data_IF_166881582197
#
_entry.id   IF_166881582197
#
_cell.length_a   1.000
_cell.length_b   1.000
_cell.length_c   1.000
_cell.angle_alpha   90.00
_cell.angle_beta   90.00
_cell.angle_gamma   90.00
#
_symmetry.space_group_name_H-M   'P 1'
#
loop_
_entity.id
_entity.type
_entity.pdbx_description
1 polymer ?
#
# COMPACT_ATOMS: atom_id res chain seq x y z
N UNK A 1 9.56 -14.54 23.50
CA UNK A 1 9.29 -14.69 22.23
C UNK A 1 7.84 -15.17 22.10
N UNK A 2 6.68 -14.51 21.40
CA UNK A 2 5.57 -15.42 20.94
C UNK A 2 5.38 -16.60 20.08
N UNK A 3 4.82 -17.42 20.17
CA UNK A 3 4.69 -18.33 19.39
C UNK A 3 3.38 -18.24 18.14
N UNK A 4 3.57 -17.62 17.19
CA UNK A 4 2.79 -17.30 15.93
C UNK A 4 2.24 -17.82 14.98
N UNK A 5 1.15 -17.91 14.75
CA UNK A 5 0.45 -19.06 13.67
C UNK A 5 0.17 -17.69 12.34
N UNK A 6 0.96 -17.88 11.32
CA UNK A 6 0.45 -16.77 10.55
C UNK A 6 0.16 -17.59 9.43
N UNK A 7 -1.15 -17.27 8.41
CA UNK A 7 -1.60 -17.64 7.37
C UNK A 7 -1.26 -16.41 6.31
N UNK A 8 -0.47 -16.99 5.51
CA UNK A 8 -0.16 -15.82 4.66
C UNK A 8 0.15 -16.83 2.68
N UNK A 9 -0.79 -16.83 2.28
CA UNK A 9 -1.05 -17.69 1.00
C UNK A 9 -0.11 -17.23 -0.20
N UNK A 10 0.23 -16.12 -0.51
CA UNK A 10 1.45 -15.84 -1.57
C UNK A 10 2.82 -14.89 -0.57
N UNK A 11 3.95 -15.84 -1.13
CA UNK A 11 5.04 -15.40 -0.14
C UNK A 11 5.95 -15.41 -0.72
N UNK A 12 6.79 -14.86 -1.21
CA UNK A 12 8.06 -14.81 -2.33
C UNK A 12 9.17 -13.65 -1.96
N UNK A 13 10.51 -13.99 -1.53
CA UNK A 13 11.71 -13.28 -1.64
C UNK A 13 12.13 -12.43 -2.53
N UNK A 14 11.48 -13.01 -4.33
CA UNK A 14 12.13 -12.32 -5.06
C UNK A 14 11.38 -11.66 -6.18
N UNK A 15 10.08 -11.55 -5.58
CA UNK A 15 8.63 -11.25 -6.21
C UNK A 15 8.12 -9.43 -5.64
N UNK A 16 7.55 -8.72 -6.04
CA UNK A 16 7.27 -7.75 -5.37
C UNK A 16 5.87 -8.08 -5.13
N UNK A 17 5.06 -7.00 -4.86
CA UNK A 17 3.42 -6.72 -4.13
C UNK A 17 3.01 -7.62 -3.70
N UNK A 18 1.95 -8.55 -3.91
CA UNK A 18 1.09 -8.89 -2.40
C UNK A 18 2.43 -10.21 -2.12
N UNK A 19 2.96 -11.15 -2.88
CA UNK A 19 4.09 -12.05 -2.48
C UNK A 19 5.30 -11.41 -1.55
N UNK A 20 5.78 -10.41 -1.93
CA UNK A 20 6.98 -9.84 -1.55
C UNK A 20 6.87 -9.27 -0.25
N UNK A 21 5.53 -8.47 -0.18
CA UNK A 21 4.96 -7.92 1.46
C UNK A 21 4.55 -9.12 2.43
N UNK A 22 4.29 -10.34 2.25
CA UNK A 22 4.02 -11.32 2.81
C UNK A 22 5.71 -12.03 3.17
N UNK A 23 6.61 -11.99 2.41
CA UNK A 23 7.84 -12.28 2.74
C UNK A 23 8.28 -11.42 3.86
N UNK A 24 8.33 -9.96 3.46
CA UNK A 24 8.76 -9.07 4.17
C UNK A 24 8.28 -9.07 5.42
N UNK A 25 7.15 -8.96 5.94
CA UNK A 25 6.15 -9.03 7.26
C UNK A 25 6.84 -10.40 7.76
N UNK A 26 6.74 -11.44 7.04
CA UNK A 26 7.46 -12.94 7.71
C UNK A 26 9.03 -12.55 8.35
N UNK A 27 9.95 -12.20 7.88
CA UNK A 27 11.20 -12.07 7.76
C UNK A 27 11.19 -11.27 8.86
N UNK A 28 10.75 -9.60 9.11
CA UNK A 28 10.81 -9.15 9.94
C UNK A 28 10.03 -9.38 11.42
N UNK A 29 8.81 -10.08 11.12
CA UNK A 29 8.02 -10.41 12.19
C UNK A 29 9.47 -11.45 12.83
N UNK A 30 9.47 -12.40 12.58
CA UNK A 30 10.76 -13.64 13.18
C UNK A 30 11.75 -13.07 13.75
N UNK A 31 12.01 -11.76 13.86
CA UNK A 31 12.79 -10.93 14.69
C UNK A 31 13.05 -10.46 15.98
N UNK A 32 11.29 -11.04 16.29
CA UNK A 32 10.59 -10.70 17.65
C UNK A 32 9.65 -12.02 18.12
N UNK A 33 9.57 -13.10 17.17
CA UNK A 33 8.37 -13.98 17.62
C UNK A 33 8.86 -15.01 16.47
N UNK A 34 7.93 -16.24 17.39
CA UNK A 34 8.57 -17.86 16.51
C UNK A 34 7.68 -17.90 15.78
N UNK A 35 7.69 -18.00 14.27
CA UNK A 35 6.18 -18.06 13.41
C UNK A 35 6.24 -19.42 12.90
N UNK A 36 4.77 -20.02 13.02
CA UNK A 36 4.57 -20.95 12.28
C UNK A 36 4.15 -20.31 10.78
N UNK A 37 4.24 -20.45 9.63
CA UNK A 37 3.68 -20.05 8.61
C UNK A 37 2.81 -21.15 7.78
N UNK A 38 1.94 -20.97 7.48
CA UNK A 38 1.35 -21.62 6.42
C UNK A 38 1.19 -20.90 5.21
N UNK A 39 1.60 -20.88 3.96
CA UNK A 39 2.13 -20.57 2.70
C UNK A 39 1.39 -21.72 1.51
N UNK A 40 1.06 -21.09 0.43
CA UNK A 40 0.67 -22.02 -1.42
C UNK A 40 1.94 -22.83 -1.38
N UNK A 41 3.20 -21.93 -1.37
CA UNK A 41 4.67 -22.61 -1.73
C UNK A 41 4.95 -22.42 -3.17
N UNK A 42 4.35 -21.73 -3.73
CA UNK A 42 4.53 -21.17 -5.50
C UNK A 42 6.07 -21.28 -5.65
N UNK A 43 6.51 -20.55 -4.62
CA UNK A 43 8.22 -19.61 -4.58
C UNK A 43 9.13 -20.57 -3.34
N UNK A 44 8.58 -21.65 -2.80
CA UNK A 44 9.26 -22.90 -1.99
C UNK A 44 10.56 -23.02 -1.89
N UNK A 45 10.85 -22.75 -3.08
CA UNK A 45 12.65 -23.08 -3.50
C UNK A 45 13.51 -22.04 -3.40
N UNK A 46 12.85 -20.82 -3.63
CA UNK A 46 13.09 -19.53 -3.48
C UNK A 46 12.93 -18.80 -2.16
N UNK A 47 12.23 -19.51 -1.36
CA UNK A 47 12.32 -19.29 0.32
C UNK A 47 12.72 -19.77 1.21
N UNK A 48 13.36 -21.89 0.77
CA UNK A 48 13.89 -22.49 0.91
C UNK A 48 15.98 -21.86 0.86
N UNK A 49 16.15 -21.10 0.06
CA UNK A 49 17.40 -20.58 -0.25
C UNK A 49 17.65 -19.88 -0.09
N UNK A 50 16.85 -18.46 0.24
CA UNK A 50 16.46 -17.33 1.03
C UNK A 50 16.67 -17.66 2.52
N UNK A 51 15.87 -18.30 3.39
CA UNK A 51 16.05 -18.47 4.15
C UNK A 51 17.86 -19.08 5.40
N UNK A 52 18.18 -19.65 4.25
CA UNK A 52 19.73 -19.94 4.93
C UNK A 52 20.23 -18.64 5.01
N UNK A 53 20.35 -18.02 4.26
CA UNK A 53 21.33 -16.55 5.01
C UNK A 53 20.45 -15.51 5.84
N UNK A 54 19.28 -15.75 6.26
CA UNK A 54 18.76 -15.00 7.43
C UNK A 54 19.04 -14.98 8.70
N UNK A 55 19.48 -14.21 9.59
CA UNK A 55 19.70 -14.26 10.95
C UNK A 55 19.10 -14.92 11.83
N UNK A 56 17.39 -15.05 11.76
CA UNK A 56 16.23 -15.27 12.39
C UNK A 56 15.59 -16.55 11.90
N UNK A 57 16.82 -17.20 11.22
CA UNK A 57 15.61 -18.24 10.38
C UNK A 57 15.15 -19.41 11.09
N UNK A 58 15.70 -19.75 12.59
CA UNK A 58 15.35 -20.41 13.43
C UNK A 58 13.95 -20.17 14.18
N UNK A 59 13.82 -19.31 14.05
CA UNK A 59 11.99 -18.55 14.45
C UNK A 59 11.28 -18.86 13.71
N UNK A 60 11.88 -19.47 11.79
CA UNK A 60 10.65 -19.92 11.07
C UNK A 60 10.35 -20.96 10.83
N UNK A 61 8.62 -21.58 11.02
CA UNK A 61 8.34 -22.62 10.20
C UNK A 61 7.84 -22.58 8.86
N UNK A 62 7.80 -23.12 7.71
CA UNK A 62 6.96 -23.14 6.76
C UNK A 62 6.11 -24.12 6.33
N UNK A 63 4.85 -23.89 6.27
CA UNK A 63 3.92 -25.24 6.07
C UNK A 63 2.92 -25.11 4.37
N UNK A 64 3.86 -25.58 3.84
CA UNK A 64 3.30 -25.52 2.37
C UNK A 64 2.39 -26.18 2.30
N UNK A 65 1.52 -25.56 1.53
CA UNK A 65 -0.14 -25.89 0.99
C UNK A 65 -0.39 -26.16 -0.75
N UNK A 66 0.34 -26.87 -1.70
CA UNK A 66 0.77 -26.68 -2.82
C UNK A 66 -0.60 -26.57 -3.88
N UNK A 67 -0.81 -26.15 -4.94
CA UNK A 67 -1.87 -26.18 -5.37
C UNK A 67 -1.65 -26.56 -6.49
N UNK A 68 -2.46 -26.48 -7.82
CA UNK A 68 -2.03 -26.89 -8.95
C UNK A 68 -1.81 -25.40 -9.97
N UNK A 69 -0.70 -25.71 -11.05
CA UNK A 69 -0.59 -24.62 -12.12
C UNK A 69 -1.57 -23.85 -12.77
N UNK A 70 -2.46 -24.50 -12.95
CA UNK A 70 -4.16 -23.91 -13.20
C UNK A 70 -4.14 -23.53 -12.45
N UNK A 71 -4.27 -23.25 -11.28
CA UNK A 71 -4.93 -22.28 -10.26
C UNK A 71 -4.19 -21.08 -10.03
N UNK A 72 -2.75 -21.75 -9.99
CA UNK A 72 -1.61 -20.60 -9.81
C UNK A 72 -1.74 -19.21 -10.91
N UNK A 73 -2.01 -19.98 -12.36
CA UNK A 73 -2.01 -19.13 -13.16
C UNK A 73 -3.81 -18.41 -12.59
N UNK A 74 -4.64 -18.77 -12.44
CA UNK A 74 -5.96 -18.33 -12.33
C UNK A 74 -5.94 -17.22 -11.27
N UNK A 75 -5.14 -17.24 -10.34
CA UNK A 75 -4.75 -16.24 -9.38
C UNK A 75 -4.21 -14.97 -10.02
N UNK A 76 -2.95 -15.16 -11.13
CA UNK A 76 -2.46 -14.24 -11.13
C UNK A 76 -3.10 -13.29 -12.45
N UNK A 77 -4.10 -14.14 -13.17
CA UNK A 77 -4.68 -13.25 -14.16
C UNK A 77 -5.61 -12.62 -13.57
N UNK A 78 -5.86 -11.13 -13.14
CA UNK A 78 -6.14 -10.54 -12.64
C UNK A 78 -7.70 -10.63 -13.03
N UNK A 79 -8.88 -11.04 -12.13
CA UNK A 79 -10.16 -10.31 -12.57
C UNK A 79 -10.59 -12.24 -12.38
N UNK A 80 -9.53 -12.98 -12.64
CA UNK A 80 -10.41 -14.61 -12.67
C UNK A 80 -11.20 -14.85 -11.85
N UNK A 81 -12.83 -14.26 -11.85
CA UNK A 81 -13.36 -14.85 -10.67
C UNK A 81 -13.34 -16.22 -9.67
N UNK A 82 -12.99 -17.31 -10.63
CA UNK A 82 -12.68 -18.65 -10.50
C UNK A 82 -11.76 -19.17 -9.17
N UNK A 83 -10.89 -18.42 -9.39
CA UNK A 83 -9.70 -18.31 -8.30
C UNK A 83 -10.59 -18.44 -7.13
N UNK A 84 -11.55 -17.42 -6.87
CA UNK A 84 -12.22 -17.10 -5.31
C UNK A 84 -12.41 -18.76 -4.65
N UNK A 85 -12.89 -19.62 -5.96
CA UNK A 85 -13.83 -21.05 -5.30
C UNK A 85 -12.28 -22.20 -4.95
N UNK A 86 -11.36 -21.61 -5.73
CA UNK A 86 -9.91 -22.33 -5.84
C UNK A 86 -9.27 -22.02 -4.15
N UNK A 87 -9.03 -20.17 -3.73
CA UNK A 87 -9.06 -19.63 -2.78
C UNK A 87 -9.67 -20.48 -1.97
N UNK A 88 -10.73 -20.18 -1.37
CA UNK A 88 -11.56 -20.52 -0.61
C UNK A 88 -11.23 -22.60 0.07
N UNK A 89 -11.36 -23.55 -1.05
CA UNK A 89 -10.48 -24.25 -0.62
C UNK A 89 -9.46 -24.71 0.10
N UNK A 90 -8.66 -24.23 -0.45
CA UNK A 90 -7.20 -23.80 0.27
C UNK A 90 -7.18 -23.51 1.72
N UNK A 91 -7.89 -22.33 2.01
CA UNK A 91 -8.01 -21.74 3.11
C UNK A 91 -8.62 -22.51 3.77
N UNK A 92 -9.63 -23.60 3.47
CA UNK A 92 -10.22 -24.94 4.34
C UNK A 92 -8.89 -26.15 4.81
N UNK A 93 -7.96 -26.07 3.89
CA UNK A 93 -7.03 -26.81 4.31
C UNK A 93 -6.07 -26.14 5.47
N UNK A 94 -5.78 -24.59 5.04
CA UNK A 94 -4.81 -24.04 5.73
C UNK A 94 -5.41 -24.08 7.55
N UNK A 95 -7.14 -23.56 7.44
CA UNK A 95 -7.69 -24.27 8.79
C UNK A 95 -7.70 -25.54 9.21
N UNK A 96 -7.31 -26.41 8.46
CA UNK A 96 -6.87 -27.99 9.05
C UNK A 96 -5.50 -28.19 9.36
N UNK A 97 -4.72 -27.63 8.72
CA UNK A 97 -3.41 -27.28 9.24
C UNK A 97 -3.08 -26.87 10.50
N UNK A 98 -3.80 -25.48 10.61
CA UNK A 98 -3.49 -24.56 11.58
C UNK A 98 -4.01 -25.26 12.81
N UNK A 99 -5.04 -26.27 12.84
CA UNK A 99 -5.76 -26.79 13.83
C UNK A 99 -4.76 -27.83 14.29
N UNK A 100 -3.92 -28.34 13.52
CA UNK A 100 -3.22 -29.97 13.66
C UNK A 100 -1.70 -29.10 14.22
N UNK A 101 -1.48 -27.83 13.88
CA UNK A 101 -0.15 -27.27 14.72
C UNK A 101 -0.21 -27.31 16.36
N UNK A 102 -1.57 -25.94 16.64
CA UNK A 102 -1.83 -26.35 17.65
C UNK A 102 -2.59 -27.55 18.70
N UNK A 103 -2.23 -28.46 18.09
CA UNK A 103 -3.00 -30.06 18.49
C UNK A 103 -1.42 -30.63 19.00
N UNK A 104 -0.17 -29.83 18.09
CA UNK A 104 1.45 -30.52 18.70
C UNK A 104 1.98 -29.25 19.49
N UNK A 105 1.24 -27.77 19.52
CA UNK A 105 2.43 -26.98 20.44
C UNK A 105 1.56 -25.87 20.44
N UNK A 106 1.99 -25.07 22.04
CA UNK A 106 0.93 -23.95 21.89
C UNK A 106 1.45 -22.64 20.79
N UNK A 107 0.09 -22.14 20.25
CA UNK A 107 -0.12 -20.65 19.96
C UNK A 107 -0.57 -19.63 20.72
N UNK A 108 0.01 -18.77 20.72
CA UNK A 108 -0.35 -17.63 21.15
C UNK A 108 -0.86 -16.51 20.36
N UNK A 109 -1.15 -16.55 19.32
CA UNK A 109 -1.52 -15.50 18.38
C UNK A 109 -2.16 -16.39 16.98
N UNK A 110 -3.00 -16.12 16.47
CA UNK A 110 -3.71 -16.60 15.16
C UNK A 110 -3.43 -15.08 14.35
N UNK A 111 -2.77 -14.86 13.33
CA UNK A 111 -2.64 -13.81 12.38
C UNK A 111 -3.05 -14.37 10.66
N UNK A 112 -4.17 -13.76 10.11
CA UNK A 112 -4.40 -13.61 9.00
C UNK A 112 -3.95 -12.29 8.20
N UNK A 113 -2.53 -12.61 7.81
CA UNK A 113 -1.60 -11.68 7.02
C UNK A 113 -2.25 -11.60 5.16
N UNK A 114 -2.57 -12.26 4.70
CA UNK A 114 -2.51 -12.05 3.57
C UNK A 114 -3.72 -13.36 2.85
N UNK A 115 -4.21 -12.87 1.64
CA UNK A 115 -4.38 -12.15 1.03
C UNK A 115 -4.60 -10.64 1.36
N UNK A 116 -4.40 -9.48 1.44
CA UNK A 116 -4.89 -8.56 2.34
C UNK A 116 -6.36 -7.89 1.52
N UNK A 117 -7.05 -8.22 0.51
CA UNK A 117 -8.45 -7.85 0.03
C UNK A 117 -9.43 -8.64 1.30
N UNK A 118 -10.01 -7.57 1.48
CA UNK A 118 -11.33 -8.34 2.51
C UNK A 118 -12.09 -9.06 2.31
N UNK A 119 -12.63 -9.37 1.17
CA UNK A 119 -13.17 -10.19 0.35
C UNK A 119 -13.11 -11.98 0.66
N UNK A 120 -11.87 -12.19 0.74
CA UNK A 120 -11.55 -14.11 1.01
C UNK A 120 -10.71 -13.54 2.44
N UNK A 121 -11.27 -13.85 3.48
CA UNK A 121 -10.61 -13.52 4.94
C UNK A 121 -10.13 -14.44 5.26
N UNK A 122 -10.37 -15.39 4.93
CA UNK A 122 -10.23 -17.49 5.29
C UNK A 122 -10.98 -18.01 6.67
N UNK A 123 -10.61 -18.69 7.40
CA UNK A 123 -11.19 -19.38 7.69
C UNK A 123 -10.49 -18.95 9.19
N UNK A 124 -9.57 -19.04 9.00
CA UNK A 124 -9.08 -18.86 11.02
C UNK A 124 -9.99 -18.43 12.11
N UNK A 125 -10.66 -17.55 11.29
CA UNK A 125 -12.13 -17.38 12.64
C UNK A 125 -12.85 -18.17 12.75
N UNK A 126 -12.70 -19.23 12.74
CA UNK A 126 -13.50 -20.70 13.30
C UNK A 126 -12.85 -21.62 14.52
N UNK A 127 -11.70 -20.81 14.88
CA UNK A 127 -10.84 -21.62 15.95
C UNK A 127 -11.25 -20.34 17.00
N UNK A 128 -11.40 -21.24 18.54
CA UNK A 128 -11.59 -20.51 19.60
C UNK A 128 -10.49 -20.52 20.40
N UNK A 129 -10.83 -19.94 21.58
CA UNK A 129 -9.72 -19.43 22.46
C UNK A 129 -8.26 -19.26 22.27
N UNK A 130 -7.80 -18.66 21.03
CA UNK A 130 -6.39 -17.92 20.75
C UNK A 130 -6.89 -16.53 20.00
N UNK A 131 -6.25 -15.66 20.64
CA UNK A 131 -6.70 -14.12 19.90
C UNK A 131 -6.68 -14.21 18.01
N UNK A 132 -6.99 -13.40 17.84
CA UNK A 132 -7.06 -13.42 16.29
C UNK A 132 -6.69 -11.93 15.81
N UNK A 133 -5.46 -11.86 14.81
CA UNK A 133 -5.25 -10.55 14.67
C UNK A 133 -5.62 -10.67 12.82
N UNK A 134 -6.50 -9.93 12.18
CA UNK A 134 -6.27 -9.49 10.66
C UNK A 134 -5.78 -9.11 10.05
N UNK A 135 -5.03 -8.65 9.27
CA UNK A 135 -4.54 -7.75 8.23
C UNK A 135 -2.76 -7.45 8.12
N UNK A 136 -2.37 -6.63 7.53
CA UNK A 136 -3.40 -5.52 6.92
C UNK A 136 -4.22 -5.31 5.89
N UNK A 137 -5.23 -5.08 6.30
CA UNK A 137 -6.75 -5.25 5.39
C UNK A 137 -6.54 -4.30 4.26
N UNK A 138 -7.54 -3.92 3.18
CA UNK A 138 -7.43 -3.51 2.16
C UNK A 138 -8.40 -3.43 1.33
N UNK A 139 -8.89 -2.70 0.92
CA UNK A 139 -9.91 -3.20 -0.47
C UNK A 139 -11.18 -2.41 0.00
N UNK A 140 -11.69 -2.16 1.44
CA UNK A 140 -12.56 -1.82 1.59
C UNK A 140 -12.86 0.03 1.02
N UNK A 141 -12.21 0.78 0.57
CA UNK A 141 -12.66 1.90 -0.26
C UNK A 141 -13.36 2.14 -1.46
N UNK A 142 -13.97 3.26 -1.60
CA UNK A 142 -15.00 3.16 -3.12
C UNK A 142 -13.84 4.25 -3.80
N UNK A 143 -14.28 4.20 -5.29
CA UNK A 143 -13.80 5.12 -6.07
C UNK A 143 -14.92 6.38 -6.14
N UNK A 144 -13.63 7.70 -6.05
CA UNK A 144 -14.50 8.89 -5.93
C UNK A 144 -15.28 9.17 -6.61
N UNK A 145 -16.99 9.57 -6.46
CA UNK A 145 -17.59 9.48 -8.02
C UNK A 145 -17.25 11.25 -8.80
N UNK A 146 -17.05 12.04 -7.78
CA UNK A 146 -16.26 13.52 -8.15
C UNK A 146 -15.29 13.83 -8.77
N UNK A 147 -14.39 12.59 -8.78
CA UNK A 147 -13.47 12.93 -10.24
C UNK A 147 -13.83 11.63 -11.46
N UNK A 148 -14.90 11.29 -11.27
CA UNK A 148 -15.27 11.14 -13.04
C UNK A 148 -16.30 11.79 -13.79
N UNK A 149 -16.43 12.99 -13.36
CA UNK A 149 -16.92 13.97 -13.71
C UNK A 149 -15.99 13.62 -15.81
N UNK A 150 -14.96 13.85 -15.87
CA UNK A 150 -14.44 14.03 -17.03
C UNK A 150 -14.57 12.29 -18.20
N UNK A 151 -14.93 11.17 -17.09
CA UNK A 151 -14.15 9.80 -17.62
C UNK A 151 -15.75 9.45 -18.50
N UNK A 152 -16.15 8.63 -19.09
CA UNK A 152 -16.67 8.15 -20.04
C UNK A 152 -17.56 7.65 -19.43
N UNK A 153 -19.51 7.49 -19.58
CA UNK A 153 -20.28 7.47 -19.22
C UNK A 153 -20.46 5.90 -19.06
N UNK A 154 -19.89 5.04 -19.58
CA UNK A 154 -19.51 3.58 -19.18
C UNK A 154 -19.01 3.28 -17.89
N UNK A 155 -17.71 4.06 -18.42
CA UNK A 155 -16.79 3.96 -16.90
C UNK A 155 -17.57 4.38 -15.84
N UNK A 156 -18.04 5.62 -15.80
CA UNK A 156 -18.70 6.11 -14.19
C UNK A 156 -19.73 4.78 -13.97
N UNK A 157 -20.68 4.54 -14.75
CA UNK A 157 -21.70 3.62 -14.31
C UNK A 157 -20.91 2.24 -13.93
N UNK A 158 -19.81 1.69 -14.27
CA UNK A 158 -19.21 0.70 -14.27
C UNK A 158 -18.56 0.75 -12.83
N UNK A 159 -18.04 2.25 -12.30
CA UNK A 159 -17.38 2.28 -10.79
C UNK A 159 -19.20 2.44 -9.71
N UNK A 160 -19.64 3.19 -9.85
CA UNK A 160 -20.60 3.56 -9.23
C UNK A 160 -21.10 1.88 -9.06
N UNK A 161 -21.47 1.28 -9.81
CA UNK A 161 -22.10 -0.42 -9.76
C UNK A 161 -20.92 -1.18 -8.94
N UNK A 162 -19.37 -1.24 -9.27
CA UNK A 162 -18.93 -1.22 -8.51
C UNK A 162 -18.50 -1.00 -6.73
N UNK A 163 -18.82 0.04 -6.90
CA UNK A 163 -18.96 0.87 -5.59
C UNK A 163 -20.07 0.34 -4.37
N UNK A 164 -21.47 0.25 -5.45
CA UNK A 164 -22.10 -0.60 -4.38
C UNK A 164 -22.28 -1.84 -4.22
N UNK A 165 -21.67 -2.64 -5.37
CA UNK A 165 -21.29 -4.19 -4.89
C UNK A 165 -20.20 -3.98 -3.70
N UNK A 166 -19.24 -2.92 -3.51
CA UNK A 166 -18.08 -3.20 -2.77
C UNK A 166 -18.59 -3.07 -0.87
N UNK A 167 -19.24 -2.20 -1.41
CA UNK A 167 -20.30 -1.80 -0.32
C UNK A 167 -21.44 -2.66 0.58
N UNK A 168 -22.43 -3.89 -0.43
CA UNK A 168 -22.61 -4.87 -0.56
C UNK A 168 -21.94 -6.04 0.20
N UNK A 169 -20.61 -5.78 -0.33
CA UNK A 169 -19.89 -7.31 0.02
C UNK A 169 -19.07 -6.94 1.60
N UNK A 170 -18.28 -6.04 2.23
CA UNK A 170 -18.44 -5.75 3.65
C UNK A 170 -19.67 -5.70 4.46
N UNK A 171 -20.85 -5.40 4.06
CA UNK A 171 -21.78 -4.85 4.99
C UNK A 171 -22.63 -6.68 5.12
N UNK A 172 -23.11 -7.32 4.08
CA UNK A 172 -23.66 -8.67 4.06
C UNK A 172 -22.94 -9.35 3.87
N UNK A 173 -21.87 -9.83 3.13
CA UNK A 173 -21.37 -11.05 3.02
C UNK A 173 -20.67 -11.97 4.60
N UNK A 174 -21.29 -12.97 4.41
CA UNK A 174 -21.27 -13.73 5.75
C UNK A 174 -19.96 -13.96 6.70
N UNK A 175 -19.00 -14.10 5.32
CA UNK A 175 -17.34 -14.42 5.87
C UNK A 175 -16.50 -13.16 6.23
N UNK A 176 -17.03 -12.07 5.78
CA UNK A 176 -16.21 -10.66 5.99
C UNK A 176 -16.81 -10.90 7.74
N UNK A 177 -17.91 -10.41 7.69
CA UNK A 177 -18.78 -10.40 8.87
C UNK A 177 -18.60 -10.96 10.47
N UNK A 178 -18.11 -12.59 10.02
CA UNK A 178 -17.88 -13.23 10.87
C UNK A 178 -16.68 -12.92 11.13
N UNK A 179 -15.61 -12.52 10.50
CA UNK A 179 -14.16 -12.19 10.56
C UNK A 179 -14.36 -11.42 10.66
N UNK A 180 -14.90 -9.67 10.59
CA UNK A 180 -14.79 -8.73 11.96
C UNK A 180 -15.61 -8.88 13.27
N UNK A 181 -16.80 -9.76 13.06
CA UNK A 181 -16.60 -10.29 14.80
C UNK A 181 -16.32 -10.89 16.03
N UNK A 182 -15.34 -12.09 14.80
CA UNK A 182 -14.35 -12.84 15.92
C UNK A 182 -13.47 -12.29 16.26
N UNK A 183 -12.81 -11.16 15.27
CA UNK A 183 -10.94 -10.65 15.26
C UNK A 183 -10.97 -9.87 16.43
N UNK A 184 -10.10 -9.79 17.13
CA UNK A 184 -9.79 -9.29 18.29
C UNK A 184 -9.18 -7.81 17.96
N UNK A 185 -7.76 -8.10 17.01
CA UNK A 185 -7.48 -6.50 16.56
C UNK A 185 -7.65 -7.01 15.12
N UNK A 186 -8.21 -5.95 14.51
CA UNK A 186 -8.31 -5.85 12.57
C UNK A 186 -7.14 -4.49 12.22
N UNK A 187 -6.10 -4.71 11.71
CA UNK A 187 -5.56 -4.23 11.46
C UNK A 187 -5.64 -3.30 9.56
N UNK A 188 -5.61 -1.89 9.76
CA UNK A 188 -6.26 -1.55 8.76
C UNK A 188 -5.08 -1.05 7.84
N UNK A 189 -4.91 -1.72 6.71
CA UNK A 189 -4.33 -0.83 5.67
C UNK A 189 -4.04 0.51 4.96
N UNK A 190 -5.32 0.82 5.60
CA UNK A 190 -5.47 2.20 4.81
C UNK A 190 -6.37 2.80 5.28
N UNK A 191 -6.70 4.31 5.68
CA UNK A 191 -7.34 4.83 6.18
C UNK A 191 -9.28 4.62 5.91
N UNK A 192 -9.01 4.13 4.36
CA UNK A 192 -11.19 3.88 3.93
C UNK A 192 -11.28 2.31 4.67
N UNK A 193 -10.32 1.54 5.13
CA UNK A 193 -10.66 0.49 6.19
C UNK A 193 -11.05 1.02 7.52
N UNK A 194 -10.33 1.63 8.01
CA UNK A 194 -10.73 2.19 9.43
C UNK A 194 -11.97 2.60 9.52
N UNK A 195 -12.30 3.54 8.66
CA UNK A 195 -13.36 4.31 8.58
C UNK A 195 -14.88 3.87 8.45
N UNK A 196 -14.86 2.60 7.58
CA UNK A 196 -15.52 1.25 7.08
C UNK A 196 -15.72 0.92 8.53
N UNK A 197 -14.77 0.40 9.28
CA UNK A 197 -14.65 -0.48 10.41
C UNK A 197 -14.99 0.37 11.70
N UNK A 198 -14.92 1.94 11.95
CA UNK A 198 -15.43 2.45 13.10
C UNK A 198 -17.16 2.88 12.60
N UNK A 199 -17.57 3.39 11.30
CA UNK A 199 -18.83 3.75 11.07
C UNK A 199 -19.91 2.67 11.11
N UNK A 200 -19.31 1.40 10.19
CA UNK A 200 -20.69 0.18 10.45
C UNK A 200 -20.24 -0.61 11.26
N UNK A 201 -19.26 -1.31 12.08
CA UNK A 201 -18.47 -1.96 12.71
C UNK A 201 -18.86 -1.44 14.74
N UNK A 202 -18.30 -0.18 14.96
CA UNK A 202 -18.02 0.33 16.19
C UNK A 202 -16.62 -0.25 16.41
N UNK A 203 -15.76 -1.01 15.52
CA UNK A 203 -14.09 -1.11 15.79
C UNK A 203 -13.30 0.05 15.62
N UNK A 204 -12.56 0.11 16.34
CA UNK A 204 -11.24 0.56 16.27
C UNK A 204 -10.19 -0.32 15.47
N UNK A 205 -9.15 0.21 14.74
CA UNK A 205 -8.36 -0.55 14.26
C UNK A 205 -7.20 0.56 13.75
N UNK A 206 -6.31 0.07 14.29
CA UNK A 206 -4.91 0.22 14.11
C UNK A 206 -4.68 0.67 12.62
N UNK A 207 -3.62 1.94 12.23
CA UNK A 207 -3.13 1.81 11.11
C UNK A 207 -2.01 1.33 10.59
N UNK A 208 -1.66 0.17 9.70
CA UNK A 208 -0.17 -0.23 9.70
C UNK A 208 -0.30 -0.21 8.05
N UNK A 209 0.56 0.29 7.36
CA UNK A 209 0.36 -0.09 6.01
C UNK A 209 1.30 -1.64 5.63
N UNK A 210 0.75 -1.51 4.24
CA UNK A 210 0.44 -3.26 4.34
C UNK A 210 2.24 -3.61 3.80
N UNK A 211 2.51 -2.38 3.08
CA UNK A 211 4.39 -2.01 2.76
C UNK A 211 5.20 -1.69 3.45
N UNK A 212 6.24 -1.68 3.67
CA UNK A 212 7.53 -0.60 4.10
C UNK A 212 8.74 -0.49 3.59
N UNK A 213 9.72 0.30 3.83
CA UNK A 213 11.14 0.55 3.33
C UNK A 213 11.95 -0.76 3.62
N UNK A 214 13.07 -0.69 3.20
CA UNK A 214 14.46 -2.10 2.98
C UNK A 214 15.45 -0.95 4.08
N UNK A 215 15.08 0.38 3.74
CA UNK A 215 16.39 1.28 5.12
C UNK A 215 16.43 1.25 5.69
N UNK A 216 17.55 1.35 6.59
CA UNK A 216 17.84 1.91 7.80
C UNK A 216 17.39 3.10 8.11
N UNK A 217 17.14 3.77 7.75
CA UNK A 217 16.84 5.29 8.00
C UNK A 217 17.85 6.40 7.72
N UNK A 218 19.09 5.81 6.86
CA UNK A 218 20.73 6.10 6.97
C UNK A 218 20.73 7.65 7.52
N UNK A 219 22.30 7.67 7.57
CA UNK A 219 22.49 8.32 8.54
C UNK A 219 23.41 9.78 6.98
N UNK A 220 22.63 10.11 6.18
CA UNK A 220 23.03 10.80 5.29
C UNK A 220 22.78 12.28 5.92
N UNK A 221 23.32 13.32 5.02
CA UNK A 221 22.98 14.81 5.21
C UNK A 221 21.29 14.74 4.91
N UNK A 222 20.51 15.78 5.44
CA UNK A 222 19.35 15.82 5.14
C UNK A 222 19.05 16.68 3.87
N UNK A 223 18.13 16.23 2.74
CA UNK A 223 17.78 16.81 1.64
C UNK A 223 17.79 17.97 1.40
N UNK A 224 18.31 19.20 0.81
CA UNK A 224 17.89 20.50 0.86
C UNK A 224 17.24 20.90 -1.12
N UNK A 225 16.53 21.69 -0.44
CA UNK A 225 15.63 21.85 -2.23
C UNK A 225 17.22 22.32 -2.84
N UNK A 226 16.81 22.10 -4.38
CA UNK A 226 17.51 22.71 -5.47
C UNK A 226 17.88 24.38 -5.51
N UNK A 227 18.41 25.02 -5.99
CA UNK A 227 18.30 26.30 -6.67
C UNK A 227 17.84 26.74 -7.71
N UNK A 228 16.91 27.16 -7.97
CA UNK A 228 16.31 27.72 -9.40
C UNK A 228 14.62 27.17 -9.83
N UNK A 229 14.54 26.74 -10.77
CA UNK A 229 13.24 26.36 -10.91
C UNK A 229 12.53 25.07 -9.90
N UNK A 230 11.50 25.04 -9.33
CA UNK A 230 10.91 23.78 -8.55
C UNK A 230 10.85 22.55 -9.45
N UNK A 231 11.52 21.84 -8.96
CA UNK A 231 11.64 20.12 -9.47
C UNK A 231 10.98 19.46 -9.24
N UNK A 232 9.72 18.84 -9.36
CA UNK A 232 8.77 18.29 -9.19
C UNK A 232 8.27 16.70 -9.90
N UNK A 233 8.20 15.62 -9.31
CA UNK A 233 8.29 14.41 -10.01
C UNK A 233 7.27 13.87 -9.72
N UNK A 234 6.40 13.26 -10.92
CA UNK A 234 5.33 12.31 -10.48
C UNK A 234 5.67 11.09 -11.16
N UNK A 235 5.26 9.97 -10.20
CA UNK A 235 5.77 8.78 -10.95
C UNK A 235 4.75 7.74 -10.63
N UNK A 236 4.30 7.01 -11.79
CA UNK A 236 3.16 6.26 -12.26
C UNK A 236 2.76 5.37 -13.43
N UNK A 237 2.09 4.26 -13.72
CA UNK A 237 1.38 3.94 -14.68
C UNK A 237 0.35 5.24 -15.17
N UNK A 238 0.44 5.62 -16.61
CA UNK A 238 -0.64 6.43 -17.08
C UNK A 238 -2.57 5.68 -17.08
N UNK A 239 -3.11 5.73 -15.77
CA UNK A 239 -4.43 4.84 -16.10
C UNK A 239 -5.20 5.89 -15.16
N UNK A 240 -6.14 5.63 -14.95
CA UNK A 240 -7.29 6.39 -14.28
C UNK A 240 -7.01 6.78 -13.20
N UNK A 241 -6.61 5.95 -11.87
CA UNK A 241 -6.62 5.81 -10.69
C UNK A 241 -5.41 6.95 -10.03
N UNK A 242 -4.45 6.79 -11.26
CA UNK A 242 -3.21 7.73 -10.62
C UNK A 242 -2.96 9.44 -11.39
N UNK A 243 -4.09 9.93 -12.34
CA UNK A 243 -4.78 10.77 -12.59
C UNK A 243 -3.82 11.73 -12.87
N UNK A 244 -2.91 11.33 -14.08
CA UNK A 244 -1.89 12.40 -14.95
C UNK A 244 -2.53 13.49 -15.33
N UNK A 245 -3.54 13.20 -15.71
CA UNK A 245 -4.35 14.89 -16.12
C UNK A 245 -4.60 15.84 -15.20
N UNK A 246 -4.89 15.15 -14.02
CA UNK A 246 -5.00 16.25 -12.86
C UNK A 246 -3.77 16.77 -12.66
N UNK A 247 -2.78 15.88 -12.28
CA UNK A 247 -1.25 16.39 -12.20
C UNK A 247 -0.87 17.86 -13.61
N UNK A 248 -1.26 17.57 -14.93
CA UNK A 248 -0.74 18.33 -16.14
C UNK A 248 -1.70 19.34 -15.68
N UNK A 249 -3.01 19.48 -15.45
CA UNK A 249 -4.16 20.73 -15.44
C UNK A 249 -3.57 21.42 -14.14
N UNK A 250 -2.95 20.69 -12.67
CA UNK A 250 -2.63 21.84 -11.62
C UNK A 250 -0.96 22.45 -12.36
N UNK A 251 -0.28 21.83 -12.80
CA UNK A 251 0.80 22.16 -13.18
C UNK A 251 0.64 23.27 -14.21
N UNK A 252 -0.74 23.35 -15.22
CA UNK A 252 -0.65 24.41 -15.93
C UNK A 252 -1.31 25.93 -15.42
N UNK A 253 -2.29 25.80 -13.93
CA UNK A 253 -2.81 26.53 -13.14
C UNK A 253 -2.20 27.01 -12.35
N UNK A 254 -0.56 26.79 -12.16
CA UNK A 254 0.19 27.84 -11.56
C UNK A 254 0.65 29.16 -12.28
N UNK A 255 1.09 30.00 -11.14
CA UNK A 255 0.76 31.28 -11.30
C UNK A 255 2.23 31.79 -11.96
N UNK A 256 3.23 30.42 -11.73
CA UNK A 256 4.35 30.58 -12.04
C UNK A 256 4.82 29.67 -12.85
N UNK A 257 5.82 30.09 -14.39
CA UNK A 257 5.94 28.97 -15.36
C UNK A 257 7.56 28.33 -14.25
N UNK A 258 8.14 28.92 -13.43
CA UNK A 258 9.56 28.33 -12.94
C UNK A 258 9.29 26.70 -11.93
N UNK A 259 8.95 25.84 -13.06
CA UNK A 259 9.11 24.63 -12.57
C UNK A 259 9.40 23.99 -13.73
N UNK A 260 10.15 22.55 -13.53
CA UNK A 260 10.27 21.49 -14.00
C UNK A 260 9.75 20.30 -13.63
N UNK A 261 9.27 19.54 -14.41
CA UNK A 261 7.87 18.58 -14.38
C UNK A 261 8.08 17.36 -14.96
N UNK A 262 9.23 16.38 -13.89
CA UNK A 262 9.54 15.45 -14.50
C UNK A 262 8.69 14.05 -14.18
N UNK A 263 8.14 13.24 -15.39
CA UNK A 263 6.91 12.73 -15.49
C UNK A 263 7.80 11.02 -15.90
N UNK A 264 7.69 10.36 -15.14
CA UNK A 264 7.89 9.03 -15.20
C UNK A 264 6.90 7.56 -14.77
N UNK A 265 6.80 7.22 -15.88
CA UNK A 265 5.89 5.82 -15.80
C UNK A 265 5.73 5.48 -17.79
N UNK A 266 4.58 4.85 -18.03
CA UNK A 266 4.22 4.46 -19.12
C UNK A 266 2.66 3.89 -19.18
N UNK A 267 2.15 4.03 -20.95
CA UNK A 267 0.70 3.80 -21.18
C UNK A 267 1.20 2.54 -22.44
N UNK A 268 -0.25 2.52 -22.95
CA UNK A 268 -0.13 2.28 -24.48
C UNK A 268 0.57 3.65 -24.98
N UNK A 269 0.68 3.53 -26.41
CA UNK A 269 1.29 4.93 -27.03
C UNK A 269 0.40 6.07 -27.29
N UNK A 270 -0.58 5.30 -27.39
CA UNK A 270 -1.68 6.67 -27.64
C UNK A 270 -2.18 6.76 -26.26
N UNK A 271 -1.64 6.49 -25.40
CA UNK A 271 -2.71 6.94 -23.75
C UNK A 271 -1.16 8.18 -23.87
N UNK A 272 -0.15 7.84 -23.77
CA UNK A 272 1.48 8.49 -24.04
C UNK A 272 0.80 9.72 -24.44
N UNK A 273 0.72 9.37 -26.27
CA UNK A 273 0.52 10.42 -27.13
C UNK A 273 -0.59 11.52 -26.80
N UNK A 274 -1.99 10.93 -26.45
CA UNK A 274 -2.73 11.41 -25.64
C UNK A 274 -2.16 12.98 -24.22
N UNK A 275 -1.69 12.53 -23.43
CA UNK A 275 -0.95 13.03 -22.32
C UNK A 275 -0.18 14.07 -23.01
N UNK A 276 0.97 13.62 -23.52
CA UNK A 276 1.74 14.59 -24.43
C UNK A 276 1.37 16.08 -24.97
N UNK A 277 0.32 15.43 -26.09
CA UNK A 277 -1.20 16.59 -26.71
C UNK A 277 -1.74 17.00 -25.38
N UNK A 278 -1.92 16.63 -24.55
CA UNK A 278 -2.85 17.71 -23.07
C UNK A 278 -1.86 18.55 -22.86
N UNK A 279 -0.40 17.81 -22.70
CA UNK A 279 0.55 19.03 -21.56
C UNK A 279 0.23 20.45 -22.84
N UNK A 280 0.66 19.77 -24.02
CA UNK A 280 0.89 20.91 -25.35
C UNK A 280 -0.44 21.71 -25.69
N UNK A 281 -1.92 21.17 -25.30
CA UNK A 281 -2.69 22.47 -25.46
C UNK A 281 -3.14 23.37 -24.21
N UNK A 282 -2.57 22.50 -23.01
CA UNK A 282 -2.08 23.37 -21.67
C UNK A 282 -1.35 24.35 -21.75
N UNK A 283 -0.45 24.68 -22.66
CA UNK A 283 1.00 25.12 -22.65
C UNK A 283 2.02 25.30 -22.37
N UNK A 284 1.94 23.51 -21.31
CA UNK A 284 2.69 23.54 -20.57
C UNK A 284 3.95 22.43 -21.21
N UNK A 285 3.86 21.94 -22.32
CA UNK A 285 4.60 20.99 -23.05
C UNK A 285 6.34 21.19 -22.59
N UNK A 286 6.57 22.50 -22.80
CA UNK A 286 8.06 22.84 -22.31
C UNK A 286 8.43 22.73 -21.10
N UNK A 287 7.42 22.56 -20.13
CA UNK A 287 7.83 22.55 -18.67
C UNK A 287 8.28 20.94 -18.01
N UNK A 288 7.27 19.81 -19.05
CA UNK A 288 7.42 18.57 -19.22
C UNK A 288 8.63 17.99 -19.52
N UNK A 289 9.53 17.06 -18.68
CA UNK A 289 10.70 16.14 -18.80
C UNK A 289 9.81 14.71 -18.81
N UNK A 290 9.40 13.71 -19.89
CA UNK A 290 8.88 12.72 -19.86
C UNK A 290 10.17 11.53 -20.06
N UNK A 291 9.99 11.02 -18.82
CA UNK A 291 11.64 9.60 -18.78
C UNK A 291 10.55 8.26 -19.26
N UNK A 292 9.89 8.04 -19.32
CA UNK A 292 9.09 6.81 -19.82
C UNK A 292 9.49 5.75 -18.36
N UNK A 293 9.50 4.36 -19.50
CA UNK A 293 9.79 3.50 -17.66
C UNK A 293 11.13 3.63 -17.61
N UNK A 294 11.09 3.92 -16.28
CA UNK A 294 12.95 3.74 -15.72
C UNK A 294 13.34 3.05 -14.77
N UNK A 295 14.50 1.96 -14.46
CA UNK A 295 14.50 1.01 -13.65
C UNK A 295 14.33 1.83 -12.32
N UNK A 296 14.23 1.43 -11.53
CA UNK A 296 13.56 1.45 -10.00
C UNK A 296 14.99 2.20 -9.00
N UNK A 297 16.35 1.93 -9.09
CA UNK A 297 17.52 3.02 -9.12
C UNK A 297 17.44 4.18 -9.52
N UNK A 298 17.17 4.42 -10.79
CA UNK A 298 17.11 5.34 -11.32
C UNK A 298 15.80 6.45 -11.09
N UNK A 299 14.67 5.32 -10.88
CA UNK A 299 13.85 6.27 -9.63
C UNK A 299 14.18 6.65 -8.34
N UNK A 300 14.77 6.44 -8.05
CA UNK A 300 15.45 6.82 -6.53
C UNK A 300 16.01 7.73 -6.07
N UNK A 301 17.14 8.18 -7.65
CA UNK A 301 17.77 8.96 -7.93
C UNK A 301 17.27 10.27 -8.46
N UNK A 302 16.16 10.55 -9.35
CA UNK A 302 15.43 11.15 -9.91
C UNK A 302 14.91 11.74 -8.71
N UNK A 303 14.56 11.03 -7.77
CA UNK A 303 13.45 11.52 -6.67
C UNK A 303 14.49 12.31 -6.05
N UNK A 304 16.13 12.02 -5.76
CA UNK A 304 16.87 12.61 -4.99
C UNK A 304 17.35 13.64 -5.71
N UNK A 305 16.82 13.97 -6.92
CA UNK A 305 17.14 15.49 -8.07
C UNK A 305 16.05 15.89 -7.56
N UNK A 306 15.01 15.32 -7.46
CA UNK A 306 13.70 16.53 -7.21
C UNK A 306 13.16 17.09 -5.88
N UNK A 307 12.64 18.21 -6.25
CA UNK A 307 11.87 19.10 -4.75
C UNK A 307 11.17 18.55 -4.26
N UNK A 308 10.26 18.05 -5.12
CA UNK A 308 8.90 17.23 -4.75
C UNK A 308 8.31 16.37 -5.42
N UNK A 309 7.46 15.29 -4.54
CA UNK A 309 6.78 14.71 -5.64
C UNK A 309 5.45 14.90 -5.22
N UNK A 310 4.76 15.09 -6.42
CA UNK A 310 3.39 15.00 -6.42
C UNK A 310 2.67 13.87 -6.97
N UNK A 311 1.42 13.31 -6.12
CA UNK A 311 0.92 12.69 -6.63
C UNK A 311 -0.28 12.50 -6.03
N UNK A 312 -1.05 12.67 -7.61
CA UNK A 312 -2.52 12.39 -7.65
C UNK A 312 -3.28 11.71 -7.61
N UNK A 313 -2.77 10.29 -7.01
CA UNK A 313 -3.40 9.10 -7.24
C UNK A 313 -4.91 9.43 -6.08
N UNK A 314 -6.20 8.85 -6.94
CA UNK A 314 -7.04 8.83 -5.79
C UNK A 314 -8.01 7.59 -5.48
N UNK A 315 -7.22 6.74 -5.88
CA UNK A 315 -7.12 5.12 -5.37
C UNK A 315 -5.70 4.12 -5.66
N UNK A 316 -5.87 4.31 -4.15
CA UNK A 316 -4.50 2.82 -3.99
C UNK A 316 -4.65 2.39 -2.93
N UNK A 317 -3.77 1.08 -3.10
CA UNK A 317 -3.58 0.43 -1.71
C UNK A 317 -2.35 2.00 -0.56
N UNK A 318 -1.63 1.09 0.01
CA UNK A 318 -0.15 1.92 0.17
C UNK A 318 0.35 2.22 -1.11
N UNK A 319 1.18 3.08 -1.73
CA UNK A 319 1.74 3.51 -2.90
C UNK A 319 3.37 3.47 -2.20
N UNK A 320 3.95 2.14 -3.06
CA UNK A 320 5.31 2.15 -2.60
C UNK A 320 6.23 3.11 -2.87
N UNK A 321 5.46 3.86 -3.93
CA UNK A 321 6.14 5.14 -4.64
C UNK A 321 6.23 6.33 -3.81
N UNK A 322 5.51 6.70 -2.73
CA UNK A 322 5.16 7.24 -1.33
C UNK A 322 6.42 6.81 -0.64
N UNK A 323 6.22 6.08 -0.10
CA UNK A 323 7.09 5.51 0.61
C UNK A 323 8.68 5.66 0.47
N UNK A 324 8.99 5.31 -0.59
CA UNK A 324 10.23 5.69 -1.84
C UNK A 324 10.72 6.91 -1.89
N UNK A 325 9.57 8.21 -1.81
CA UNK A 325 10.17 9.23 -2.02
C UNK A 325 10.63 9.66 -0.76
N UNK A 326 9.94 9.52 0.84
CA UNK A 326 9.61 9.98 1.39
C UNK A 326 11.22 8.78 2.55
N UNK A 327 11.54 7.80 1.68
CA UNK A 327 13.00 7.58 2.06
C UNK A 327 14.01 8.12 1.89
N UNK A 328 13.97 9.06 0.92
CA UNK A 328 15.10 9.59 0.64
C UNK A 328 14.52 11.40 0.53
N UNK A 329 14.06 11.47 1.63
CA UNK A 329 13.57 12.74 2.44
C UNK A 329 12.91 13.61 1.66
N UNK A 330 12.35 13.20 0.21
CA UNK A 330 11.41 13.85 -0.88
C UNK A 330 10.40 13.99 0.22
N UNK A 331 9.83 16.16 0.44
CA UNK A 331 8.75 15.69 0.35
C UNK A 331 7.55 15.55 -0.54
N UNK A 332 6.16 15.04 0.29
CA UNK A 332 5.25 14.74 -1.11
C UNK A 332 3.83 15.78 -1.06
N UNK A 333 3.33 16.07 -1.93
CA UNK A 333 2.20 16.87 -2.16
C UNK A 333 1.25 15.41 -3.28
N UNK A 334 0.25 15.18 -1.86
CA UNK A 334 -0.87 14.79 -2.63
C UNK A 334 -2.11 14.72 -2.05
N UNK A 335 -3.15 13.72 -2.63
CA UNK A 335 -4.51 13.79 -1.62
C UNK A 335 -5.02 12.79 -0.67
N UNK A 336 -5.42 13.97 0.35
CA UNK A 336 -5.77 12.74 1.45
C UNK A 336 -6.64 11.86 1.55
N UNK A 337 -6.11 10.59 1.00
CA UNK A 337 -6.96 9.25 1.04
C UNK A 337 -5.97 8.26 0.71
N UNK A 338 -6.32 7.22 0.73
CA UNK A 338 -5.53 6.01 0.96
C UNK A 338 -5.43 5.47 1.90
N UNK A 339 -4.16 4.46 1.74
CA UNK A 339 -2.92 4.72 3.15
C UNK A 339 -1.57 5.94 2.90
N UNK A 340 -1.81 5.93 2.13
CA UNK A 340 -0.30 7.57 1.63
C UNK A 340 -1.00 8.48 2.47
N UNK A 341 -2.21 9.22 2.11
CA UNK A 341 -2.54 10.53 2.81
C UNK A 341 -2.38 10.57 4.28
N UNK A 342 -2.87 9.77 4.87
CA UNK A 342 -2.47 9.78 6.51
C UNK A 342 -0.83 9.99 6.82
N UNK A 343 -0.12 8.83 6.04
CA UNK A 343 1.43 8.95 6.06
C UNK A 343 2.05 10.05 5.94
N UNK A 344 1.45 10.93 4.36
CA UNK A 344 2.41 12.31 4.10
C UNK A 344 1.64 12.89 4.93
N UNK A 345 0.89 12.67 5.74
CA UNK A 345 0.55 14.23 6.43
C UNK A 345 1.09 14.17 8.05
N UNK A 346 1.17 13.10 8.08
CA UNK A 346 1.85 12.45 9.94
C UNK A 346 3.05 12.85 9.76
N UNK A 347 3.78 12.89 8.84
CA UNK A 347 5.46 13.17 7.90
C UNK A 347 5.52 14.54 7.75
N UNK A 348 4.67 15.47 7.90
CA UNK A 348 5.16 16.66 7.95
C UNK A 348 4.76 17.14 6.46
N UNK A 349 4.10 16.23 5.37
CA UNK A 349 4.05 16.80 3.86
C UNK A 349 2.83 17.02 3.86
N UNK A 350 2.24 16.98 2.36
CA UNK A 350 1.06 18.36 2.16
C UNK A 350 0.04 17.25 1.83
N UNK A 351 -0.99 16.86 1.73
CA UNK A 351 -2.02 15.92 1.93
C UNK A 351 -3.30 17.14 1.49
N UNK A 352 -3.60 17.03 0.48
CA UNK A 352 -5.03 17.85 0.03
C UNK A 352 -6.28 16.82 0.09
N UNK A 353 -6.84 17.49 0.71
CA UNK A 353 -8.80 17.09 1.08
C UNK A 353 -9.45 16.63 -0.57
N UNK A 354 -9.45 15.58 -0.30
CA UNK A 354 -10.41 14.70 -1.53
C UNK A 354 -11.38 15.24 -1.51
N UNK A 355 -11.83 16.25 -2.80
CA UNK A 355 -12.97 16.93 -2.76
C UNK A 355 -13.50 16.55 -4.36
N UNK A 356 -13.11 17.50 -5.54
CA UNK A 356 -13.18 17.10 -7.09
C UNK A 356 -12.29 17.49 -7.53
N UNK A 357 -12.32 17.26 -8.98
CA UNK A 357 -11.03 17.85 -10.05
C UNK A 357 -10.70 19.07 -10.02
N UNK A 358 -11.63 20.01 -10.38
CA UNK A 358 -11.79 21.52 -10.39
C UNK A 358 -11.05 22.25 -9.08
N UNK A 359 -11.73 22.01 -7.83
CA UNK A 359 -11.05 22.47 -6.21
C UNK A 359 -9.38 21.97 -6.33
N UNK A 360 -9.65 20.38 -6.60
CA UNK A 360 -8.09 20.11 -6.41
C UNK A 360 -7.10 20.51 -6.89
N UNK A 361 -7.42 20.81 -8.48
CA UNK A 361 -6.32 21.39 -9.31
C UNK A 361 -6.33 22.84 -8.43
N UNK A 362 -7.23 23.80 -8.45
CA UNK A 362 -6.98 25.18 -7.62
C UNK A 362 -6.11 25.07 -6.71
N UNK A 363 -6.19 23.93 -5.62
CA UNK A 363 -5.55 24.00 -4.47
C UNK A 363 -4.10 23.51 -4.90
N UNK A 364 -3.89 22.51 -5.48
CA UNK A 364 -2.88 21.93 -6.07
C UNK A 364 -1.76 23.07 -6.51
N UNK A 365 -2.37 23.67 -7.84
CA UNK A 365 -1.66 25.06 -8.32
C UNK A 365 -1.56 26.06 -7.40
N UNK A 366 -2.35 26.53 -6.28
CA UNK A 366 -1.81 27.37 -4.84
C UNK A 366 -0.91 27.30 -4.26
N UNK A 367 -0.76 25.28 -3.84
CA UNK A 367 0.48 24.79 -3.10
C UNK A 367 1.48 25.03 -3.75
N UNK A 368 1.78 24.48 -5.20
CA UNK A 368 3.08 24.69 -6.00
C UNK A 368 3.06 26.14 -6.13
N UNK A 369 2.58 27.12 -6.79
CA UNK A 369 2.92 28.12 -6.97
C UNK A 369 3.50 28.81 -5.89
N UNK A 370 3.21 28.85 -4.60
CA UNK A 370 3.84 29.01 -3.06
C UNK A 370 5.60 28.71 -3.31
N UNK A 371 5.54 27.12 -3.32
CA UNK A 371 6.69 26.33 -3.29
C UNK A 371 7.53 26.79 -4.15
N UNK A 372 7.00 27.53 -5.21
CA UNK A 372 8.18 27.70 -6.52
C UNK A 372 8.26 29.25 -6.37
N UNK A 373 7.74 29.81 -5.39
CA UNK A 373 8.19 30.92 -4.59
C UNK A 373 9.19 31.33 -3.43
N UNK A 374 8.69 30.26 -2.68
CA UNK A 374 9.74 29.98 -1.82
C UNK A 374 10.07 28.34 -1.68
N UNK A 375 11.13 28.11 -1.42
CA UNK A 375 11.41 26.44 -0.96
C UNK A 375 11.60 26.17 0.57
N UNK A 376 11.71 27.27 1.19
CA UNK A 376 11.99 27.08 2.60
C UNK A 376 11.29 26.00 3.27
N UNK A 377 9.88 26.26 3.41
CA UNK A 377 8.67 24.84 3.65
C UNK A 377 9.42 23.11 3.06
N UNK A 378 9.41 23.21 1.73
CA UNK A 378 10.40 22.14 1.68
C UNK A 378 12.03 21.44 2.52
N UNK A 379 12.46 22.27 2.91
CA UNK A 379 13.74 22.11 3.63
C UNK A 379 13.12 21.53 5.18
N UNK A 380 12.36 21.83 5.20
CA UNK A 380 11.43 21.81 6.96
C UNK A 380 10.98 20.51 6.68
N UNK A 381 9.87 20.44 5.54
CA UNK A 381 9.41 18.98 5.32
C UNK A 381 10.71 18.06 5.11
N UNK A 382 12.00 18.36 4.56
CA UNK A 382 12.73 17.08 4.58
C UNK A 382 13.76 16.80 6.22
N UNK A 383 13.38 18.01 6.72
CA UNK A 383 14.25 17.76 7.82
C UNK A 383 13.44 16.95 8.95
N UNK A 384 11.98 17.42 8.69
CA UNK A 384 10.69 16.04 9.43
C UNK A 384 11.51 15.16 8.92
N UNK A 385 11.26 14.87 7.74
CA UNK A 385 10.80 13.11 6.88
C UNK A 385 12.31 12.32 7.32
N UNK A 386 13.62 13.45 7.21
CA UNK A 386 14.82 12.64 7.56
C UNK A 386 14.52 12.03 9.13
N UNK A 387 14.00 12.80 10.22
CA UNK A 387 14.46 12.66 11.65
C UNK A 387 13.57 11.03 12.01
N UNK A 388 12.34 10.80 10.91
CA UNK A 388 11.27 9.71 11.49
C UNK A 388 11.26 9.11 10.25
N UNK A 389 12.07 8.85 9.10
CA UNK A 389 11.91 7.99 8.31
C UNK A 389 11.87 6.77 8.22
N UNK A 390 13.11 6.02 9.41
CA UNK A 390 13.11 5.21 10.14
C UNK A 390 11.68 4.62 10.38
N UNK A 391 10.61 5.21 10.72
CA UNK A 391 9.48 4.54 10.98
C UNK A 391 9.08 3.70 9.82
N UNK A 392 8.85 4.18 8.58
CA UNK A 392 8.08 3.00 7.40
C UNK A 392 9.11 1.88 7.39
N UNK A 393 10.16 1.71 7.81
CA UNK A 393 10.55 0.14 7.90
C UNK A 393 9.54 -1.06 7.69
N UNK A 394 10.02 -1.87 7.69
CA UNK A 394 9.40 -3.31 7.72
C UNK A 394 9.97 -3.38 9.29
N UNK A 395 11.25 -3.40 9.74
CA UNK A 395 11.51 -3.72 11.31
C UNK A 395 10.58 -2.82 12.18
N UNK A 396 10.24 -1.35 11.80
CA UNK A 396 9.47 -0.81 12.95
C UNK A 396 8.19 -1.04 12.57
N UNK A 397 7.71 -1.69 11.38
CA UNK A 397 5.80 -2.06 11.11
C UNK A 397 5.65 -3.46 12.00
N UNK A 398 7.17 -4.29 12.07
CA UNK A 398 6.87 -5.60 12.54
C UNK A 398 7.32 -5.19 13.75
N UNK A 399 7.54 -4.27 14.68
CA UNK A 399 7.69 -4.07 15.89
C UNK A 399 6.30 -3.83 17.03
N UNK A 400 5.59 -2.76 15.77
CA UNK A 400 4.75 -2.37 16.22
C UNK A 400 3.49 -3.54 15.93
N UNK A 401 3.41 -4.48 14.80
CA UNK A 401 2.49 -5.62 15.08
C UNK A 401 2.75 -6.64 16.01
N UNK A 402 4.13 -6.48 16.35
CA UNK A 402 4.48 -7.94 17.92
C UNK A 402 3.99 -6.75 19.02
N UNK A 403 3.76 -5.37 19.68
CA UNK A 403 3.12 -4.82 20.31
C UNK A 403 1.90 -5.43 20.47
N UNK A 404 1.06 -5.68 19.47
CA UNK A 404 -0.52 -5.71 19.48
C UNK A 404 -0.45 -7.17 19.59
N UNK A 405 0.37 -8.18 19.23
CA UNK A 405 0.16 -9.81 19.94
C UNK A 405 0.80 -9.62 20.90
N UNK A 406 1.46 -8.72 21.59
CA UNK A 406 2.00 -8.75 23.31
C UNK A 406 0.59 -8.40 23.90
N UNK A 407 -0.03 -7.64 23.12
CA UNK A 407 -1.18 -6.97 24.40
C UNK A 407 -2.26 -7.82 24.39
N UNK A 408 -2.15 -8.56 23.52
CA UNK A 408 -3.46 -9.75 22.91
C UNK A 408 -2.89 -11.17 24.21
N UNK A 409 -1.91 -11.49 24.01
CA UNK A 409 -1.49 -12.48 24.56
C UNK A 409 -1.39 -12.46 26.35
N UNK A 410 -0.77 -11.05 26.43
CA UNK A 410 -1.09 -10.79 28.04
C UNK A 410 -2.51 -10.86 28.65
N UNK A 411 -3.67 -10.28 28.03
CA UNK A 411 -5.19 -10.44 28.14
C UNK A 411 -5.81 -11.90 28.78
N UNK A 412 -5.06 -13.11 28.07
CA UNK A 412 -5.28 -14.50 28.17
C UNK A 412 -4.49 -15.30 28.98
N UNK A 413 -3.75 -14.85 30.05
CA UNK A 413 -3.47 -15.20 31.35
C UNK A 413 -4.42 -14.35 32.46
#
# INVERSE_FOLDING_TARGET
MLNILVNAYAVSPAWGSEPGMGWNWIVNLARYNRLDVITEGEWRDEIEAALAGLPHRDNLTFHYLPVSDSVRRMCWNQGDWRFYGHYRKWQRRALETARGIMAAKRIDVLHQLNMIGFREPGYLWKIAGVPLVWGPVGGMGNIPVAYLADAPLKHRAFSMIKNCINRLQYTMQPRVRKMIGRSDVIVSAVSDVQRVLADRYGKISPLINETGTSGDGGAGEVKKASSGALKVIWVGKFDFRKQLPLALKSIAAMDSRDVEFHICGTASPQVVAGMKALAGSLGIGELCVWHGVVPHDRILQLMSDCDLMFFTSIMDATSTVVLEALSVDLPVLCLDTCGYGPIVRDFGSIAVPLTDTDTSVRDFAGILSALARDKQPLDDMSRRIHSRKHELSWDSKACRMTEIYRSLAGRSE
#
